data_IF_589199604409
#
_entry.id   IF_589199604409
#
_cell.length_a   1.000
_cell.length_b   1.000
_cell.length_c   1.000
_cell.angle_alpha   90.00
_cell.angle_beta   90.00
_cell.angle_gamma   90.00
#
_symmetry.space_group_name_H-M   'P 1'
#
loop_
_entity.id
_entity.type
_entity.pdbx_description
1 polymer ?
#
# COMPACT_ATOMS: atom_id res chain seq x y z
N UNK A 1 -8.93 16.11 11.87
CA UNK A 1 -8.62 15.54 10.46
C UNK A 1 -9.82 14.26 10.06
N UNK A 2 -10.86 14.40 9.05
CA UNK A 2 -11.77 13.79 8.64
C UNK A 2 -11.61 12.70 7.22
N UNK A 3 -11.61 11.49 7.27
CA UNK A 3 -12.11 10.39 6.17
C UNK A 3 -13.13 10.84 5.89
N UNK A 4 -13.03 11.47 4.05
CA UNK A 4 -14.41 11.35 3.37
C UNK A 4 -14.39 10.27 2.39
N UNK A 5 -15.54 9.51 2.10
CA UNK A 5 -14.98 7.87 1.80
C UNK A 5 -16.09 7.98 0.18
N UNK A 6 -16.10 7.29 -0.68
CA UNK A 6 -17.15 7.10 -1.49
C UNK A 6 -17.50 8.53 -2.70
N UNK A 7 -15.95 9.63 -2.52
CA UNK A 7 -16.26 10.58 -3.75
C UNK A 7 -15.79 10.04 -5.03
N UNK A 8 -16.63 10.09 -5.73
CA UNK A 8 -16.78 10.11 -7.37
C UNK A 8 -16.57 11.28 -7.53
N UNK A 9 -15.51 10.88 -8.56
CA UNK A 9 -14.00 11.94 -9.18
C UNK A 9 -14.35 11.49 -10.97
N UNK A 10 -14.54 11.78 -12.12
CA UNK A 10 -14.22 12.39 -13.23
C UNK A 10 -12.36 11.13 -13.63
N UNK A 11 -12.78 9.81 -14.75
CA UNK A 11 -11.46 9.99 -15.11
C UNK A 11 -10.13 10.53 -15.85
N UNK A 12 -10.53 11.85 -15.88
CA UNK A 12 -9.86 13.01 -16.31
C UNK A 12 -9.22 14.28 -15.36
N UNK A 13 -9.96 13.58 -13.94
CA UNK A 13 -10.09 14.50 -13.25
C UNK A 13 -8.18 14.66 -12.71
N UNK A 14 -7.78 15.80 -12.58
CA UNK A 14 -6.53 16.78 -12.66
C UNK A 14 -6.37 16.76 -10.46
N UNK A 15 -5.71 15.72 -10.18
CA UNK A 15 -5.53 15.10 -9.11
C UNK A 15 -4.55 16.71 -8.16
N UNK A 16 -3.89 17.35 -9.33
CA UNK A 16 -3.18 18.48 -8.40
C UNK A 16 -4.07 19.28 -8.00
N UNK A 17 -5.39 19.23 -7.94
CA UNK A 17 -6.84 20.12 -7.94
C UNK A 17 -7.18 19.40 -6.94
N UNK A 18 -6.70 18.36 -6.14
CA UNK A 18 -7.53 17.64 -5.10
C UNK A 18 -8.35 17.90 -4.83
N UNK A 19 -8.30 19.45 -4.29
CA UNK A 19 -8.94 19.92 -2.62
C UNK A 19 -10.00 20.85 -3.36
N UNK A 20 -10.27 21.71 -4.84
CA UNK A 20 -11.32 21.80 -5.67
C UNK A 20 -12.20 20.80 -6.22
N UNK A 21 -11.98 19.64 -6.28
CA UNK A 21 -12.53 18.63 -6.94
C UNK A 21 -13.32 17.49 -5.66
N UNK A 22 -12.61 17.86 -4.56
CA UNK A 22 -13.29 17.03 -3.21
C UNK A 22 -14.34 17.97 -2.71
N UNK A 23 -14.01 19.40 -2.68
CA UNK A 23 -15.28 20.56 -2.82
C UNK A 23 -16.28 20.46 -3.40
N UNK A 24 -16.29 20.32 -4.83
CA UNK A 24 -17.48 20.17 -5.65
C UNK A 24 -18.46 19.11 -5.21
N UNK A 25 -17.67 18.19 -4.83
CA UNK A 25 -18.15 16.67 -4.89
C UNK A 25 -18.88 16.53 -3.46
N UNK A 26 -18.07 17.17 -2.49
CA UNK A 26 -18.74 17.29 -1.45
C UNK A 26 -19.41 18.69 -1.08
N UNK A 27 -20.35 19.17 -1.95
CA UNK A 27 -21.13 21.16 -2.12
C UNK A 27 -20.74 21.09 -0.99
N UNK A 28 -19.02 21.66 -0.34
CA UNK A 28 -18.88 23.03 0.03
C UNK A 28 -17.68 23.79 -0.52
N UNK A 29 -17.65 25.08 -0.13
CA UNK A 29 -16.57 25.73 -0.31
C UNK A 29 -15.50 25.32 0.16
N UNK A 30 -14.36 25.43 -1.15
CA UNK A 30 -13.20 24.92 -0.93
C UNK A 30 -12.35 25.77 0.42
N UNK A 31 -12.63 27.37 0.65
CA UNK A 31 -12.08 27.73 1.84
C UNK A 31 -12.12 27.42 3.13
N UNK A 32 -13.49 26.32 3.16
CA UNK A 32 -14.18 25.40 4.15
C UNK A 32 -13.12 24.25 4.46
N UNK A 33 -11.87 23.79 3.26
CA UNK A 33 -11.19 22.92 3.69
C UNK A 33 -9.85 23.24 3.96
N UNK A 34 -9.38 22.89 4.73
CA UNK A 34 -7.50 23.91 5.16
C UNK A 34 -6.78 22.64 4.36
N UNK A 35 -6.70 21.01 4.23
CA UNK A 35 -5.67 20.53 3.51
C UNK A 35 -6.48 19.23 2.59
N UNK A 36 -6.28 18.79 2.16
CA UNK A 36 -6.43 17.47 1.37
C UNK A 36 -5.47 17.03 1.46
N UNK A 37 -5.77 14.88 0.97
CA UNK A 37 -4.88 14.27 0.36
C UNK A 37 -5.36 13.14 0.19
N UNK A 38 -5.50 12.12 -0.83
CA UNK A 38 -5.33 11.28 -1.68
C UNK A 38 -5.51 10.04 -0.19
N UNK A 39 -5.94 9.14 0.70
CA UNK A 39 -6.34 7.94 0.82
C UNK A 39 -6.55 6.65 0.12
N UNK A 40 -7.13 6.95 -0.88
CA UNK A 40 -7.41 5.62 -1.45
C UNK A 40 -8.16 5.97 -3.11
N UNK A 41 -7.89 5.37 -3.94
CA UNK A 41 -8.23 5.28 -5.34
C UNK A 41 -8.64 4.07 -5.95
N UNK A 42 -9.95 3.86 -6.21
CA UNK A 42 -10.13 2.86 -7.14
C UNK A 42 -11.15 3.47 -7.69
N UNK A 43 -11.10 2.52 -9.21
CA UNK A 43 -12.17 2.73 -10.78
C UNK A 43 -13.24 1.89 -10.10
N UNK A 44 -14.52 2.74 -10.70
CA UNK A 44 -15.48 2.07 -9.98
C UNK A 44 -16.27 1.77 -11.71
N UNK A 45 -16.54 0.83 -12.42
CA UNK A 45 -16.24 0.26 -13.90
C UNK A 45 -18.14 -0.48 -13.87
N UNK A 46 -18.60 -0.95 -12.70
CA UNK A 46 -19.65 -1.85 -12.73
C UNK A 46 -21.14 -1.27 -13.67
N UNK A 47 -21.27 0.04 -14.27
CA UNK A 47 -21.61 0.44 -15.27
C UNK A 47 -21.17 1.07 -16.64
N UNK A 48 -21.28 0.69 -17.31
CA UNK A 48 -20.30 1.21 -18.64
C UNK A 48 -20.14 2.06 -19.23
N UNK A 49 -21.55 3.18 -19.06
CA UNK A 49 -21.84 4.19 -19.09
C UNK A 49 -21.31 5.73 -17.79
N UNK A 50 -20.83 4.94 -16.71
CA UNK A 50 -20.46 5.63 -15.83
C UNK A 50 -19.22 5.61 -14.85
N UNK A 51 -18.19 4.98 -15.76
CA UNK A 51 -16.80 4.99 -15.22
C UNK A 51 -16.92 5.76 -14.64
N UNK A 52 -16.12 5.60 -13.63
CA UNK A 52 -15.56 7.32 -12.59
C UNK A 52 -14.44 6.55 -11.44
N UNK A 53 -14.05 7.54 -10.99
CA UNK A 53 -13.12 7.17 -9.74
C UNK A 53 -13.72 6.96 -8.76
N UNK A 54 -13.53 6.18 -7.87
CA UNK A 54 -14.16 6.02 -6.16
C UNK A 54 -12.88 5.99 -5.59
N UNK A 55 -12.72 7.53 -4.54
CA UNK A 55 -12.05 7.76 -4.01
C UNK A 55 -12.20 8.08 -2.48
N UNK A 56 -11.79 7.75 -1.69
CA UNK A 56 -11.14 7.90 0.05
C UNK A 56 -10.30 9.50 -0.40
N UNK A 57 -10.90 10.46 0.82
CA UNK A 57 -9.97 11.47 0.90
C UNK A 57 -9.63 11.89 2.51
N UNK A 58 -8.26 12.16 3.16
CA UNK A 58 -8.15 13.05 4.39
C UNK A 58 -8.01 14.25 4.20
N UNK A 59 -9.18 15.09 4.87
CA UNK A 59 -9.23 16.56 4.63
C UNK A 59 -9.29 16.99 6.27
N UNK A 60 -8.40 18.17 6.62
CA UNK A 60 -8.89 19.06 7.59
C UNK A 60 -10.02 20.22 6.48
N UNK A 61 -10.96 20.24 7.78
CA UNK A 61 -12.56 21.21 7.69
C UNK A 61 -12.46 22.16 8.52
N UNK A 62 -12.46 23.05 8.79
CA UNK A 62 -12.99 23.80 9.16
C UNK A 62 -14.11 23.83 9.57
N UNK A 63 -14.99 23.88 11.24
CA UNK A 63 -16.07 23.41 11.85
C UNK A 63 -16.33 21.59 11.43
N UNK A 64 -15.66 21.50 11.95
CA UNK A 64 -15.60 19.64 12.02
C UNK A 64 -17.09 18.79 12.47
N UNK A 65 -17.58 19.30 13.44
CA UNK A 65 -18.39 18.73 13.82
C UNK A 65 -19.81 18.93 12.76
N UNK A 66 -19.87 20.50 12.91
CA UNK A 66 -20.66 21.28 11.59
C UNK A 66 -20.81 20.30 9.88
N UNK A 67 -19.63 20.13 9.61
CA UNK A 67 -19.10 19.45 8.29
C UNK A 67 -19.30 18.15 8.53
N UNK A 68 -19.26 17.49 9.84
CA UNK A 68 -19.86 15.99 9.70
C UNK A 68 -21.53 15.82 10.06
N UNK A 69 -21.83 16.85 10.76
CA UNK A 69 -23.44 16.44 10.60
C UNK A 69 -24.30 16.63 8.90
N UNK A 70 -23.66 17.26 7.92
CA UNK A 70 -23.91 17.55 6.81
C UNK A 70 -23.67 16.86 5.61
N UNK A 71 -22.21 16.25 5.74
CA UNK A 71 -21.69 15.01 4.80
C UNK A 71 -21.58 13.45 5.90
N UNK A 72 -22.93 12.84 5.62
CA UNK A 72 -22.89 11.24 5.77
C UNK A 72 -21.94 10.36 5.67
N UNK A 73 -20.76 10.81 4.34
CA UNK A 73 -19.61 10.05 3.96
C UNK A 73 -18.25 10.49 4.98
N UNK A 74 -18.61 11.39 5.78
CA UNK A 74 -17.03 11.79 6.84
C UNK A 74 -17.51 11.15 7.66
N UNK A 75 -15.84 10.72 8.70
CA UNK A 75 -16.12 10.23 9.86
C UNK A 75 -15.05 10.83 10.04
N UNK A 76 -14.44 10.82 11.58
CA UNK A 76 -13.08 11.16 11.99
C UNK A 76 -12.07 9.69 11.89
N UNK A 77 -11.30 10.09 11.05
CA UNK A 77 -9.85 9.50 10.89
C UNK A 77 -9.23 9.62 12.05
N UNK A 78 -8.87 8.58 12.72
CA UNK A 78 -7.94 7.88 13.93
C UNK A 78 -6.90 6.95 13.10
N UNK A 79 -6.13 7.40 12.84
CA UNK A 79 -4.92 6.84 12.59
C UNK A 79 -4.13 5.09 13.12
N UNK A 80 -4.46 4.45 12.31
CA UNK A 80 -4.03 3.53 13.45
C UNK A 80 -2.08 3.06 12.81
N UNK A 81 -1.53 3.88 13.47
CA UNK A 81 -0.16 3.29 13.47
C UNK A 81 0.42 1.61 13.40
N UNK A 82 1.10 1.23 12.89
CA UNK A 82 1.59 -0.49 12.85
C UNK A 82 2.97 -0.22 14.01
N UNK A 83 2.51 -0.60 15.14
CA UNK A 83 3.52 -0.67 16.44
C UNK A 83 4.23 -1.78 16.32
N UNK A 84 5.46 -1.98 16.07
CA UNK A 84 6.73 -2.58 16.40
C UNK A 84 6.79 -3.16 17.44
N UNK A 85 6.50 -4.62 18.13
CA UNK A 85 6.75 -4.49 19.30
C UNK A 85 8.71 -5.05 19.08
N UNK A 86 9.24 -5.00 20.14
CA UNK A 86 10.47 -5.50 20.64
C UNK A 86 9.80 -6.91 21.58
N UNK A 87 11.20 -8.15 21.27
CA UNK A 87 10.94 -8.86 21.61
C UNK A 87 11.27 -8.49 23.29
N UNK A 88 11.07 -9.02 24.23
CA UNK A 88 10.94 -8.85 25.77
C UNK A 88 12.08 -10.07 26.15
N UNK A 89 11.81 -11.33 25.63
CA UNK A 89 13.36 -12.14 25.82
C UNK A 89 13.87 -12.24 24.06
N UNK A 90 15.04 -12.38 24.58
CA UNK A 90 15.94 -13.21 22.91
C UNK A 90 16.07 -14.49 22.94
N UNK A 91 15.68 -15.26 21.99
CA UNK A 91 15.73 -16.65 22.02
C UNK A 91 17.45 -17.05 22.10
N UNK A 92 17.67 -18.23 22.76
CA UNK A 92 19.24 -19.02 22.98
C UNK A 92 19.73 -18.41 21.47
N UNK A 93 18.48 -19.21 20.54
CA UNK A 93 19.09 -19.54 19.20
C UNK A 93 18.21 -18.70 18.04
N UNK A 94 18.81 -18.17 16.82
CA UNK A 94 18.19 -17.58 16.25
C UNK A 94 17.44 -17.71 15.23
N UNK A 95 16.22 -17.07 15.10
CA UNK A 95 15.11 -17.35 14.04
C UNK A 95 15.57 -17.67 12.62
N UNK A 96 15.06 -18.73 12.33
CA UNK A 96 15.58 -19.32 11.00
C UNK A 96 14.30 -19.15 9.88
N UNK A 97 14.02 -18.20 9.00
CA UNK A 97 13.56 -18.34 7.42
C UNK A 97 14.00 -18.91 5.93
N UNK A 98 12.90 -19.79 6.02
CA UNK A 98 13.57 -20.41 4.64
C UNK A 98 12.42 -19.12 3.17
N UNK A 99 13.01 -18.71 2.65
CA UNK A 99 12.55 -18.26 1.47
C UNK A 99 12.89 -16.94 1.66
N UNK A 100 13.04 -15.96 0.64
CA UNK A 100 13.23 -14.47 0.41
C UNK A 100 12.09 -14.10 -0.54
N UNK A 101 11.09 -14.59 -0.40
CA UNK A 101 9.66 -13.89 -1.19
C UNK A 101 9.08 -13.19 0.25
N UNK A 102 7.68 -12.18 -0.44
CA UNK A 102 7.12 -11.14 0.28
C UNK A 102 7.36 -11.76 2.05
N UNK A 103 6.44 -13.11 2.00
CA UNK A 103 6.62 -13.61 3.24
C UNK A 103 7.48 -13.79 4.31
N UNK A 104 8.37 -14.15 3.34
CA UNK A 104 10.10 -14.39 4.09
C UNK A 104 10.65 -12.84 4.54
N UNK A 105 10.22 -11.90 3.71
CA UNK A 105 10.89 -10.74 3.73
C UNK A 105 10.34 -10.18 5.03
N UNK A 106 9.25 -10.12 4.94
CA UNK A 106 7.91 -9.18 6.18
C UNK A 106 8.40 -9.97 7.56
N UNK A 107 8.28 -11.69 7.48
CA UNK A 107 8.78 -12.37 8.52
C UNK A 107 10.58 -11.93 9.22
N UNK A 108 11.57 -11.49 8.21
CA UNK A 108 12.66 -11.12 8.74
C UNK A 108 12.56 -9.39 8.89
N UNK A 109 12.11 -8.76 8.00
CA UNK A 109 11.82 -7.17 8.93
C UNK A 109 11.26 -7.47 10.27
N UNK A 110 10.25 -7.76 10.02
CA UNK A 110 9.44 -8.05 11.98
C UNK A 110 10.54 -8.34 12.57
N UNK A 111 10.95 -9.92 12.42
CA UNK A 111 11.80 -10.29 13.83
C UNK A 111 13.07 -9.51 13.93
N UNK A 112 13.94 -8.30 12.61
CA UNK A 112 14.87 -8.14 12.91
C UNK A 112 14.55 -6.72 13.67
N UNK A 113 13.23 -6.22 13.51
CA UNK A 113 12.63 -5.05 14.13
C UNK A 113 12.58 -5.33 15.47
N UNK A 114 12.33 -6.13 15.59
CA UNK A 114 11.98 -6.46 16.99
C UNK A 114 12.99 -6.89 17.93
N UNK A 115 14.36 -7.77 16.98
CA UNK A 115 15.37 -7.09 17.77
C UNK A 115 15.96 -8.94 17.89
N UNK A 116 15.29 -9.28 16.96
CA UNK A 116 15.62 -11.06 17.54
C UNK A 116 16.86 -11.73 16.43
N UNK A 117 17.28 -10.73 15.49
CA UNK A 117 18.46 -11.32 14.51
C UNK A 117 18.03 -12.09 13.75
N UNK A 118 17.02 -12.14 13.15
CA UNK A 118 16.35 -13.87 12.15
C UNK A 118 17.77 -13.61 11.40
N UNK A 119 17.93 -15.17 10.77
CA UNK A 119 18.65 -15.60 9.47
C UNK A 119 17.80 -15.88 8.37
N UNK A 120 18.11 -15.76 7.04
CA UNK A 120 17.01 -16.17 5.92
C UNK A 120 18.01 -16.64 5.09
N UNK A 121 17.39 -17.92 4.67
CA UNK A 121 17.99 -18.89 3.24
C UNK A 121 17.23 -18.96 2.16
N UNK A 122 17.65 -18.08 1.09
CA UNK A 122 17.21 -18.19 -0.05
C UNK A 122 17.86 -19.21 -1.07
N UNK A 123 17.01 -20.45 -1.57
CA UNK A 123 17.85 -21.13 -2.04
C UNK A 123 18.35 -20.86 -3.76
N UNK A 124 17.56 -19.94 -4.52
CA UNK A 124 17.83 -19.17 -5.86
C UNK A 124 18.77 -17.95 -5.26
N UNK A 125 18.84 -17.13 -6.56
CA UNK A 125 20.27 -16.15 -6.41
C UNK A 125 19.47 -14.47 -6.35
N UNK A 126 20.52 -13.50 -6.16
CA UNK A 126 19.78 -12.06 -5.72
C UNK A 126 19.43 -11.87 -7.22
N UNK A 127 18.29 -10.70 -7.17
CA UNK A 127 17.49 -10.55 -7.82
C UNK A 127 18.09 -9.93 -9.27
N UNK A 128 19.77 -9.42 -9.43
CA UNK A 128 20.54 -9.11 -10.48
C UNK A 128 20.18 -10.48 -11.51
N UNK A 129 21.41 -11.08 -10.77
CA UNK A 129 21.76 -13.34 -11.07
C UNK A 129 20.90 -13.64 -11.71
N UNK A 130 19.09 -13.71 -10.25
CA UNK A 130 18.30 -13.81 -10.98
C UNK A 130 17.38 -13.57 -12.24
N UNK A 131 17.26 -11.93 -12.85
CA UNK A 131 16.93 -11.69 -13.73
C UNK A 131 17.67 -12.00 -15.05
N UNK A 132 19.12 -12.48 -15.13
CA UNK A 132 19.83 -12.77 -15.85
C UNK A 132 19.44 -14.28 -16.26
N UNK A 133 19.43 -15.17 -15.36
CA UNK A 133 19.12 -16.78 -15.32
C UNK A 133 17.92 -16.57 -16.05
N UNK A 134 16.44 -15.62 -15.58
CA UNK A 134 15.33 -15.65 -15.78
C UNK A 134 15.24 -15.27 -17.45
N UNK A 135 15.93 -14.34 -18.03
CA UNK A 135 15.90 -13.21 -19.73
C UNK A 135 16.55 -14.76 -20.63
N UNK A 136 17.70 -15.56 -20.32
CA UNK A 136 18.56 -16.50 -20.95
C UNK A 136 17.65 -17.55 -20.97
N UNK A 137 16.68 -17.74 -20.35
CA UNK A 137 15.45 -19.11 -19.98
C UNK A 137 14.45 -18.67 -21.40
N UNK A 138 13.99 -17.26 -21.10
CA UNK A 138 12.72 -16.84 -21.96
C UNK A 138 13.49 -16.46 -23.43
N UNK A 139 14.82 -16.09 -23.65
CA UNK A 139 15.40 -16.17 -24.92
C UNK A 139 15.81 -18.00 -25.53
N UNK A 140 15.53 -18.88 -24.75
CA UNK A 140 15.43 -20.34 -25.37
C UNK A 140 16.79 -21.00 -24.39
N UNK A 141 17.16 -20.54 -23.77
CA UNK A 141 18.40 -21.09 -23.01
C UNK A 141 17.80 -22.14 -21.71
N UNK A 142 18.60 -23.18 -21.60
CA UNK A 142 18.42 -23.83 -20.18
C UNK A 142 17.50 -23.20 -19.17
N UNK A 143 16.34 -23.84 -18.81
CA UNK A 143 16.30 -23.60 -17.47
C UNK A 143 17.24 -24.01 -16.04
N UNK A 144 17.17 -22.58 -15.08
CA UNK A 144 17.58 -23.26 -13.99
C UNK A 144 17.05 -23.81 -12.87
N UNK A 145 17.32 -24.70 -12.38
CA UNK A 145 16.00 -25.47 -11.60
C UNK A 145 16.20 -24.66 -9.91
N UNK A 146 17.60 -23.80 -9.93
CA UNK A 146 17.52 -23.05 -8.36
C UNK A 146 16.85 -21.82 -9.36
N UNK A 147 17.30 -21.20 -9.81
CA UNK A 147 16.90 -19.70 -10.12
C UNK A 147 16.00 -19.39 -11.49
N UNK A 148 15.02 -18.95 -11.58
CA UNK A 148 13.91 -19.06 -12.22
C UNK A 148 12.37 -18.10 -11.59
N UNK A 149 11.99 -17.82 -12.39
CA UNK A 149 10.72 -17.21 -12.07
C UNK A 149 9.91 -17.63 -10.68
N UNK A 150 9.91 -18.76 -10.01
CA UNK A 150 9.46 -19.13 -8.75
C UNK A 150 10.73 -18.82 -7.48
N UNK A 151 12.23 -19.16 -8.04
CA UNK A 151 13.21 -18.83 -6.64
C UNK A 151 14.22 -17.56 -6.80
N UNK A 152 14.17 -17.48 -5.76
CA UNK A 152 15.46 -16.17 -6.01
C UNK A 152 14.91 -14.88 -4.65
N UNK A 153 15.87 -14.00 -4.98
CA UNK A 153 15.35 -12.64 -4.15
C UNK A 153 14.24 -12.42 -4.67
N UNK A 154 13.18 -11.72 -3.94
CA UNK A 154 11.78 -11.28 -4.65
C UNK A 154 10.70 -12.60 -4.01
N UNK A 155 11.35 -13.80 -4.41
CA UNK A 155 10.51 -14.83 -4.46
C UNK A 155 9.13 -14.64 -5.87
N UNK A 156 8.17 -15.32 -6.07
CA UNK A 156 7.43 -15.33 -7.12
C UNK A 156 6.73 -13.87 -7.23
N UNK A 157 7.04 -12.90 -6.55
CA UNK A 157 6.36 -11.80 -6.54
C UNK A 157 7.24 -10.56 -6.72
#
# INVERSE_FOLDING_TARGET
MLLINNIALPLDTDFSLLKRAVAEAVKTDEKNIISVSLYKKSVDARHKNNVHFCCSVLAEVKNEGAFLKRTKSAQVFIPKPYIWKKAVNKPLKRPIIAGFGPAGMFAALTLARAGLEPVVLERGKDADSRTKDVKNFFSGGKLNVNSNVQFGEGGAG
#
